data_IF_322645984528
#
_entry.id   IF_322645984528
#
_cell.length_a   1.000
_cell.length_b   1.000
_cell.length_c   1.000
_cell.angle_alpha   90.00
_cell.angle_beta   90.00
_cell.angle_gamma   90.00
#
_symmetry.space_group_name_H-M   'P 1'
#
loop_
_entity.id
_entity.type
_entity.pdbx_description
1 polymer ?
#
# COMPACT_ATOMS: atom_id res chain seq x y z
N UNK A 1 -38.83 9.48 -1.62
CA UNK A 1 -37.54 9.42 -2.40
C UNK A 1 -36.16 9.69 -1.50
N UNK A 2 -35.83 10.66 -0.97
CA UNK A 2 -34.83 11.37 -0.32
C UNK A 2 -34.32 10.81 0.62
N UNK A 3 -35.14 10.04 1.47
CA UNK A 3 -35.22 9.00 2.46
C UNK A 3 -34.43 7.81 2.31
N UNK A 4 -34.75 7.51 1.14
CA UNK A 4 -34.82 5.93 0.26
C UNK A 4 -33.12 6.06 -0.02
N UNK A 5 -32.74 7.73 -0.81
CA UNK A 5 -31.38 7.44 -1.06
C UNK A 5 -30.53 7.58 -0.27
N UNK A 6 -30.97 8.06 0.77
CA UNK A 6 -30.30 8.23 2.19
C UNK A 6 -30.03 7.31 2.75
N UNK A 7 -30.54 6.43 2.64
CA UNK A 7 -30.73 4.55 3.87
C UNK A 7 -29.95 3.95 2.56
N UNK A 8 -30.06 4.31 1.11
CA UNK A 8 -28.89 3.28 0.02
C UNK A 8 -27.86 3.35 0.37
N UNK A 9 -27.78 5.39 0.55
CA UNK A 9 -25.77 5.86 0.59
C UNK A 9 -25.56 5.27 2.08
N UNK A 10 -26.34 5.04 3.06
CA UNK A 10 -25.46 4.78 4.48
C UNK A 10 -25.24 3.31 4.19
N UNK A 11 -26.66 2.48 3.80
CA UNK A 11 -25.81 1.26 3.64
C UNK A 11 -25.01 0.69 2.67
N UNK A 12 -24.46 1.64 1.05
CA UNK A 12 -23.21 1.26 0.52
C UNK A 12 -21.94 1.61 1.67
N UNK A 13 -21.91 2.72 2.34
CA UNK A 13 -21.06 3.19 2.96
C UNK A 13 -20.51 1.82 4.42
N UNK A 14 -21.40 1.54 4.71
CA UNK A 14 -21.40 0.54 5.60
C UNK A 14 -20.69 -1.06 4.61
N UNK A 15 -21.23 -1.24 3.58
CA UNK A 15 -20.65 -2.36 3.27
C UNK A 15 -19.03 -1.84 2.50
N UNK A 16 -18.53 -1.00 2.30
CA UNK A 16 -17.25 -0.91 2.01
C UNK A 16 -16.36 -1.45 2.29
N UNK A 17 -15.82 -1.70 3.53
CA UNK A 17 -14.81 -2.96 4.51
C UNK A 17 -15.15 -3.98 3.82
N UNK A 18 -16.39 -4.91 3.70
CA UNK A 18 -16.56 -6.20 3.31
C UNK A 18 -16.07 -6.00 2.00
N UNK A 19 -15.98 -4.89 0.58
CA UNK A 19 -15.34 -4.90 -0.58
C UNK A 19 -14.61 -4.36 -0.47
N UNK A 20 -13.41 -4.64 0.96
CA UNK A 20 -11.79 -4.08 0.73
C UNK A 20 -12.01 -2.73 -0.10
N UNK A 21 -12.85 -1.63 0.48
CA UNK A 21 -12.83 -0.35 -0.28
C UNK A 21 -12.44 0.61 0.14
N UNK A 22 -11.98 0.39 2.02
CA UNK A 22 -11.75 1.26 3.04
C UNK A 22 -10.66 0.38 3.64
N UNK A 23 -9.64 1.05 4.27
CA UNK A 23 -8.54 0.42 5.20
C UNK A 23 -9.27 0.63 6.76
N UNK A 24 -9.36 -0.14 7.47
CA UNK A 24 -10.14 -0.35 8.95
C UNK A 24 -11.48 -0.03 9.02
N UNK A 25 -11.83 -0.98 9.97
CA UNK A 25 -12.92 -0.45 10.45
C UNK A 25 -13.83 1.11 11.19
N UNK A 26 -14.40 1.62 10.30
CA UNK A 26 -15.62 2.40 11.55
C UNK A 26 -15.69 0.88 12.39
N UNK A 27 -15.66 1.04 13.60
CA UNK A 27 -16.25 -0.13 14.74
C UNK A 27 -17.91 0.29 14.24
N UNK A 28 -17.57 -1.21 13.49
CA UNK A 28 -18.85 -1.68 13.10
C UNK A 28 -19.27 -2.94 14.63
N UNK A 29 -19.38 -1.57 15.88
CA UNK A 29 -19.94 -2.55 17.00
C UNK A 29 -19.61 -3.87 16.95
N UNK A 30 -18.48 -4.23 18.30
CA UNK A 30 -17.78 -5.34 18.71
C UNK A 30 -16.63 -5.89 18.11
N UNK A 31 -15.23 -6.17 18.52
CA UNK A 31 -14.11 -6.44 18.84
C UNK A 31 -13.39 -5.97 17.25
N UNK A 32 -12.01 -5.77 18.12
CA UNK A 32 -10.31 -5.19 17.41
C UNK A 32 -10.43 -6.30 16.26
N UNK A 33 -10.89 -5.66 14.93
CA UNK A 33 -10.92 -6.49 13.58
C UNK A 33 -9.47 -6.61 12.95
N UNK A 34 -8.60 -7.83 13.27
CA UNK A 34 -7.41 -7.31 12.87
C UNK A 34 -7.26 -8.38 11.60
N UNK A 35 -6.94 -7.69 10.56
CA UNK A 35 -6.64 -8.04 9.46
C UNK A 35 -5.61 -8.94 9.42
N UNK A 36 -5.50 -10.49 9.09
CA UNK A 36 -4.23 -10.94 9.01
C UNK A 36 -4.19 -11.24 7.41
N UNK A 37 -2.51 -11.53 7.11
CA UNK A 37 -1.99 -11.07 6.15
C UNK A 37 -2.42 -12.33 4.79
N UNK A 38 -3.05 -13.25 5.11
CA UNK A 38 -3.87 -14.83 4.29
C UNK A 38 -5.40 -14.19 4.34
N UNK A 39 -6.16 -13.02 4.25
CA UNK A 39 -7.43 -12.20 3.96
C UNK A 39 -8.26 -12.66 5.27
N UNK A 40 -8.03 -13.56 6.08
CA UNK A 40 -9.13 -14.29 7.41
C UNK A 40 -8.71 -13.39 8.36
N UNK A 41 -9.96 -12.56 8.48
CA UNK A 41 -9.72 -12.27 9.55
C UNK A 41 -10.79 -12.77 10.82
N UNK A 42 -10.14 -12.57 12.53
CA UNK A 42 -10.98 -12.90 13.40
C UNK A 42 -12.58 -12.11 13.67
N UNK A 43 -13.45 -12.53 14.39
CA UNK A 43 -14.99 -12.28 14.77
C UNK A 43 -15.75 -11.44 13.71
N UNK A 44 -16.61 -12.22 13.04
CA UNK A 44 -17.95 -11.92 13.22
C UNK A 44 -18.49 -13.29 13.17
N UNK A 45 -19.76 -13.87 14.01
CA UNK A 45 -20.34 -14.85 13.85
C UNK A 45 -21.41 -15.00 12.74
N UNK A 46 -21.50 -13.72 11.96
CA UNK A 46 -22.65 -14.11 10.98
C UNK A 46 -22.57 -12.81 9.42
N UNK A 47 -20.95 -12.97 9.87
CA UNK A 47 -21.11 -11.75 8.24
C UNK A 47 -19.88 -12.52 7.41
N UNK A 48 -19.40 -12.51 6.21
CA UNK A 48 -18.18 -12.73 5.50
C UNK A 48 -16.84 -12.27 6.52
N UNK A 49 -15.99 -13.23 7.05
CA UNK A 49 -14.70 -13.55 7.33
C UNK A 49 -14.05 -12.82 6.21
N UNK A 50 -14.34 -12.99 4.91
CA UNK A 50 -13.28 -12.46 3.82
C UNK A 50 -13.60 -11.54 3.28
N UNK A 51 -12.80 -10.71 3.11
CA UNK A 51 -13.42 -8.95 1.90
C UNK A 51 -13.15 -9.90 0.64
N UNK A 52 -13.64 -8.95 -0.19
CA UNK A 52 -13.91 -9.12 -1.54
C UNK A 52 -12.95 -8.41 -2.43
N UNK A 53 -11.78 -7.68 -2.07
CA UNK A 53 -10.85 -6.93 -2.44
C UNK A 53 -9.92 -6.59 -1.39
N UNK A 54 -8.88 -6.09 -1.84
CA UNK A 54 -7.76 -5.98 -0.90
C UNK A 54 -6.65 -4.26 -1.57
N UNK A 55 -8.14 -3.56 -2.48
CA UNK A 55 -8.02 -2.41 -2.94
C UNK A 55 -7.74 -1.49 -1.28
N UNK A 56 -8.78 -0.94 -0.45
CA UNK A 56 -8.11 -0.32 0.64
C UNK A 56 -7.73 -0.40 1.70
N UNK A 57 -6.12 -1.59 1.31
CA UNK A 57 -5.60 -1.85 1.95
C UNK A 57 -4.09 -0.92 1.97
N UNK A 58 -3.63 -0.74 3.32
CA UNK A 58 -2.27 -0.19 3.49
C UNK A 58 -1.40 -1.18 4.16
N UNK A 59 -0.24 -1.02 4.38
CA UNK A 59 1.21 -1.82 4.76
C UNK A 59 1.81 -1.13 5.34
N UNK A 60 2.90 -1.40 6.77
CA UNK A 60 3.93 -0.62 7.14
C UNK A 60 5.15 -1.33 6.25
N UNK A 61 6.37 -1.05 5.50
CA UNK A 61 7.29 -1.67 4.97
C UNK A 61 8.44 -1.31 5.73
N UNK A 62 9.52 -2.25 6.24
CA UNK A 62 10.18 -2.17 7.26
C UNK A 62 11.37 -3.19 6.61
N UNK A 63 12.58 -2.99 6.97
CA UNK A 63 13.79 -3.75 6.34
C UNK A 63 14.26 -3.96 4.56
N UNK A 64 13.43 -2.96 3.97
CA UNK A 64 13.38 -3.12 2.41
C UNK A 64 14.67 -3.10 2.40
N UNK A 65 15.08 -4.15 1.62
CA UNK A 65 16.62 -4.42 0.76
C UNK A 65 16.39 -4.95 -0.79
N UNK A 66 17.05 -3.86 -1.51
CA UNK A 66 16.65 -4.34 -2.70
C UNK A 66 17.67 -4.38 -3.51
N UNK A 67 17.90 -5.55 -4.63
CA UNK A 67 19.52 -6.20 -4.71
C UNK A 67 19.07 -5.70 -6.30
N UNK A 68 20.03 -4.52 -7.43
CA UNK A 68 19.29 -4.29 -8.71
C UNK A 68 20.89 -5.40 -9.38
N UNK A 69 20.19 -5.63 -10.36
CA UNK A 69 20.81 -6.33 -11.31
C UNK A 69 21.88 -5.47 -12.31
N UNK A 70 21.72 -4.27 -12.37
CA UNK A 70 21.82 -2.86 -12.98
C UNK A 70 21.65 -1.78 -12.32
N UNK A 71 22.74 -0.77 -12.25
CA UNK A 71 22.17 0.82 -12.15
C UNK A 71 20.75 1.07 -11.91
N UNK A 72 20.11 1.54 -10.78
CA UNK A 72 18.70 1.58 -10.92
C UNK A 72 18.52 2.91 -11.80
N UNK A 73 17.48 3.26 -12.45
CA UNK A 73 17.41 4.95 -12.94
C UNK A 73 16.71 6.04 -11.90
N UNK A 74 16.75 6.94 -12.48
CA UNK A 74 16.10 7.71 -11.60
C UNK A 74 14.82 7.57 -10.70
N UNK A 75 14.27 7.30 -11.90
CA UNK A 75 12.47 6.61 -11.08
C UNK A 75 12.93 5.86 -10.32
N UNK A 76 13.50 4.90 -10.43
CA UNK A 76 13.84 3.24 -9.59
C UNK A 76 14.10 4.10 -8.49
N UNK A 77 14.90 4.98 -8.31
CA UNK A 77 16.03 5.46 -6.75
C UNK A 77 14.72 6.44 -5.99
N UNK A 78 13.72 7.07 -7.04
CA UNK A 78 12.72 7.91 -6.58
C UNK A 78 11.98 6.90 -5.63
N UNK A 79 11.28 5.98 -6.00
CA UNK A 79 10.30 5.07 -6.22
C UNK A 79 11.07 4.09 -4.76
N UNK A 80 12.33 4.15 -4.56
CA UNK A 80 12.91 3.18 -3.07
C UNK A 80 13.05 4.75 -2.19
N UNK A 81 13.35 5.58 -2.44
CA UNK A 81 13.41 6.60 -1.52
C UNK A 81 11.65 6.71 -0.50
N UNK A 82 10.74 6.58 -1.57
CA UNK A 82 9.58 6.60 -1.11
C UNK A 82 9.05 5.85 -0.35
N UNK A 83 9.29 4.56 -0.52
CA UNK A 83 9.03 3.49 0.29
C UNK A 83 9.92 3.28 1.20
N UNK A 84 11.05 3.82 1.31
CA UNK A 84 11.29 3.43 2.56
C UNK A 84 11.13 4.92 3.89
N UNK A 85 10.75 5.96 3.08
CA UNK A 85 9.78 7.62 4.25
C UNK A 85 8.89 7.00 4.36
N UNK A 86 7.89 6.15 3.44
CA UNK A 86 6.47 5.89 3.41
C UNK A 86 6.51 5.28 5.03
N UNK A 87 5.50 5.63 5.83
CA UNK A 87 4.84 4.79 7.28
C UNK A 87 3.66 3.87 6.72
N UNK A 88 3.05 4.72 5.58
CA UNK A 88 2.02 3.22 4.57
C UNK A 88 1.64 3.64 3.77
N UNK A 89 1.92 2.46 2.57
CA UNK A 89 1.82 2.47 1.57
C UNK A 89 0.86 1.59 1.16
N UNK A 90 -0.11 2.01 0.59
CA UNK A 90 -1.27 1.09 -0.15
C UNK A 90 -0.49 0.07 -1.18
N UNK A 91 -1.73 -1.09 -0.43
CA UNK A 91 -1.40 -2.60 -1.70
C UNK A 91 -0.83 -2.57 -3.02
N UNK A 92 -1.75 -1.80 -3.85
CA UNK A 92 -1.87 -1.67 -5.15
C UNK A 92 -0.79 -0.78 -5.45
N UNK A 93 -0.85 0.28 -5.11
CA UNK A 93 0.30 1.43 -5.12
C UNK A 93 1.34 0.94 -5.47
N UNK A 94 1.96 -0.33 -4.06
CA UNK A 94 3.12 -0.89 -4.20
C UNK A 94 3.07 -2.15 -4.81
N UNK A 95 2.14 -2.40 -5.24
CA UNK A 95 2.26 -3.59 -6.42
C UNK A 95 2.77 -2.96 -7.85
N UNK A 96 2.04 -1.39 -8.22
CA UNK A 96 2.39 -1.30 -9.27
C UNK A 96 4.08 -1.02 -9.35
N UNK A 97 4.55 0.06 -8.19
CA UNK A 97 5.83 0.04 -7.94
C UNK A 97 6.62 -1.11 -8.37
N UNK A 98 6.44 -2.19 -7.29
CA UNK A 98 7.20 -3.56 -7.57
C UNK A 98 7.46 -4.27 -9.01
N UNK A 99 6.11 -4.02 -9.91
CA UNK A 99 5.97 -4.37 -11.08
C UNK A 99 6.72 -3.82 -12.07
N UNK A 100 7.52 -2.51 -12.07
CA UNK A 100 8.39 -1.84 -12.68
C UNK A 100 9.89 -2.32 -11.96
N UNK A 101 10.01 -2.06 -10.83
CA UNK A 101 11.33 -2.49 -10.26
C UNK A 101 11.82 -4.10 -10.25
N UNK A 102 10.74 -5.07 -9.78
CA UNK A 102 10.82 -6.49 -10.28
C UNK A 102 11.78 -6.90 -11.56
N UNK A 103 11.69 -5.90 -12.56
CA UNK A 103 12.22 -6.00 -14.24
C UNK A 103 13.32 -5.93 -13.61
N UNK A 104 14.59 -5.15 -13.31
CA UNK A 104 15.57 -4.54 -12.74
C UNK A 104 16.20 -5.28 -11.43
N UNK A 105 15.79 -5.57 -10.63
CA UNK A 105 15.93 -5.88 -9.54
C UNK A 105 15.79 -7.59 -10.11
N UNK A 106 16.92 -8.07 -8.67
CA UNK A 106 17.11 -9.66 -8.76
C UNK A 106 16.49 -10.12 -7.58
N UNK A 107 16.65 -9.11 -6.40
CA UNK A 107 16.19 -9.62 -5.17
C UNK A 107 15.04 -8.38 -4.61
N UNK A 108 13.81 -8.08 -4.12
CA UNK A 108 13.25 -7.18 -3.42
C UNK A 108 12.94 -7.88 -2.09
N UNK A 109 13.25 -7.83 -1.27
CA UNK A 109 12.55 -8.40 0.37
C UNK A 109 12.35 -7.27 1.64
N UNK A 110 11.45 -7.14 2.15
CA UNK A 110 10.88 -6.49 2.72
C UNK A 110 9.90 -7.35 4.31
N UNK A 111 10.16 -6.42 4.94
CA UNK A 111 8.69 -6.69 6.45
C UNK A 111 7.77 -5.99 5.90
N UNK A 112 6.66 -6.56 6.12
CA UNK A 112 5.51 -6.40 5.94
C UNK A 112 4.32 -6.17 7.01
N UNK A 113 3.19 -5.31 7.80
CA UNK A 113 2.97 -5.45 8.11
C UNK A 113 1.58 -4.66 8.12
N UNK A 114 0.65 -5.29 8.26
CA UNK A 114 -1.00 -4.78 8.15
C UNK A 114 -1.75 -4.34 9.61
N UNK A 115 -0.89 -5.08 10.53
CA UNK A 115 -2.13 -4.69 11.74
C UNK A 115 -1.50 -3.99 13.01
N UNK A 116 -0.43 -3.09 12.31
CA UNK A 116 0.68 -2.23 13.24
C UNK A 116 1.74 -3.12 14.24
N UNK A 117 1.24 -4.28 14.75
CA UNK A 117 1.56 -5.45 15.72
C UNK A 117 2.35 -6.51 15.14
N UNK A 118 2.04 -7.01 14.02
CA UNK A 118 2.98 -8.15 13.31
C UNK A 118 3.57 -7.83 12.34
N UNK A 119 4.31 -8.19 12.11
CA UNK A 119 5.67 -8.42 10.64
C UNK A 119 6.07 -9.66 10.00
N UNK A 120 5.73 -9.48 8.77
CA UNK A 120 5.34 -10.91 7.86
C UNK A 120 7.09 -10.59 7.57
N UNK A 121 7.87 -11.32 7.24
CA UNK A 121 9.07 -11.11 6.82
C UNK A 121 8.97 -12.09 5.25
N UNK A 122 8.89 -11.00 4.15
CA UNK A 122 8.64 -11.60 3.25
C UNK A 122 10.46 -11.35 2.02
N UNK A 123 10.98 -12.81 1.77
CA UNK A 123 12.16 -13.00 0.96
C UNK A 123 12.38 -12.27 -0.30
N UNK A 124 10.96 -12.57 -0.86
CA UNK A 124 11.07 -12.04 -1.90
C UNK A 124 9.97 -11.42 -2.68
N UNK A 125 9.26 -10.02 -2.55
CA UNK A 125 8.59 -9.33 -3.51
C UNK A 125 8.27 -9.54 -5.05
N UNK A 126 8.97 -9.87 -5.19
CA UNK A 126 9.07 -10.44 -6.79
C UNK A 126 8.23 -11.27 -7.22
N UNK A 127 8.11 -12.56 -6.27
CA UNK A 127 8.02 -13.89 -6.43
C UNK A 127 6.70 -14.07 -5.65
N UNK A 128 6.36 -13.21 -5.03
CA UNK A 128 5.24 -13.14 -3.60
C UNK A 128 4.06 -13.12 -4.95
N UNK A 129 2.78 -13.91 -5.08
CA UNK A 129 1.60 -13.45 -5.70
C UNK A 129 0.94 -12.30 -5.28
N UNK A 130 1.01 -11.89 -4.03
CA UNK A 130 0.26 -11.33 -3.38
C UNK A 130 0.83 -9.57 -3.82
N UNK A 131 2.14 -9.70 -4.05
CA UNK A 131 2.62 -8.80 -4.61
C UNK A 131 3.10 -8.18 -6.43
N UNK A 132 3.34 -9.62 -6.64
CA UNK A 132 4.07 -9.34 -7.93
C UNK A 132 2.97 -9.00 -9.18
N UNK A 133 1.50 -8.73 -8.82
CA UNK A 133 0.95 -8.69 -9.80
C UNK A 133 -0.22 -7.46 -9.77
N UNK A 134 -0.43 -6.47 -10.19
CA UNK A 134 -1.66 -4.92 -9.97
C UNK A 134 -2.77 -5.86 -10.25
N UNK A 135 -4.00 -5.46 -10.10
CA UNK A 135 -5.25 -5.62 -9.86
C UNK A 135 -5.89 -4.94 -10.51
N UNK A 136 -5.25 -3.47 -10.37
CA UNK A 136 -6.09 -2.30 -10.72
C UNK A 136 -5.36 -1.24 -11.18
N UNK A 137 -5.60 -0.34 -12.30
CA UNK A 137 -5.05 0.74 -12.71
C UNK A 137 -5.28 1.83 -11.97
N UNK A 138 -4.54 2.30 -10.74
CA UNK A 138 -4.49 3.14 -9.83
C UNK A 138 -3.31 4.48 -10.58
N UNK A 139 -4.13 5.62 -11.10
CA UNK A 139 -3.52 6.74 -11.41
C UNK A 139 -2.04 7.44 -10.24
N UNK A 140 -1.04 6.54 -9.70
CA UNK A 140 -0.36 6.81 -8.54
C UNK A 140 0.78 7.81 -8.96
N UNK A 141 0.32 9.39 -8.60
CA UNK A 141 1.06 10.04 -8.62
C UNK A 141 1.99 9.96 -7.54
N UNK A 142 3.22 9.58 -7.39
CA UNK A 142 4.06 9.50 -6.23
C UNK A 142 4.70 11.19 -6.34
N UNK A 143 3.97 11.64 -5.22
CA UNK A 143 4.65 12.81 -4.65
C UNK A 143 5.25 12.27 -3.92
N UNK A 144 6.43 13.43 -3.72
CA UNK A 144 7.86 13.09 -2.70
C UNK A 144 6.80 13.80 -1.54
N UNK A 145 7.08 12.71 -0.31
CA UNK A 145 6.75 13.18 0.66
C UNK A 145 6.68 14.97 1.19
N UNK A 146 6.16 15.79 0.91
CA UNK A 146 5.93 17.04 1.75
C UNK A 146 5.72 16.67 3.51
N UNK A 147 7.40 16.85 3.98
CA UNK A 147 7.88 16.84 5.20
C UNK A 147 8.51 18.19 5.09
N UNK A 148 7.62 19.41 4.50
CA UNK A 148 8.53 20.35 5.09
C UNK A 148 9.64 21.17 4.91
N UNK A 149 10.07 20.46 3.58
CA UNK A 149 11.52 20.79 2.73
C UNK A 149 10.73 21.75 1.52
N UNK A 150 10.69 23.20 1.54
CA UNK A 150 11.27 24.10 0.67
C UNK A 150 11.93 23.38 -0.12
N UNK A 151 11.98 23.02 -1.62
CA UNK A 151 12.93 23.20 -2.31
C UNK A 151 13.29 24.29 -2.63
N UNK A 152 14.50 25.11 -1.84
CA UNK A 152 15.73 25.82 -2.03
C UNK A 152 16.09 25.30 -3.53
N UNK A 153 15.22 25.34 -4.37
CA UNK A 153 16.16 25.51 -6.13
C UNK A 153 16.62 26.92 -6.27
N UNK A 154 17.36 27.56 -5.35
CA UNK A 154 18.48 28.17 -5.27
C UNK A 154 19.77 27.75 -5.45
N UNK A 155 20.64 28.28 -6.37
CA UNK A 155 22.08 28.10 -6.67
C UNK A 155 22.81 26.52 -6.30
N UNK A 156 22.29 25.97 -7.49
CA UNK A 156 23.41 24.80 -8.17
C UNK A 156 23.34 24.73 -9.62
N UNK A 157 22.72 25.35 -10.24
CA UNK A 157 23.13 25.58 -11.71
C UNK A 157 23.83 26.64 -12.22
N UNK A 158 24.80 27.49 -11.31
CA UNK A 158 26.25 28.71 -11.83
C UNK A 158 27.70 28.07 -11.00
N UNK A 159 27.83 27.43 -12.21
CA UNK A 159 29.10 26.55 -12.12
C UNK A 159 29.78 25.61 -12.99
N UNK A 160 29.66 26.05 -14.21
CA UNK A 160 29.89 25.28 -15.37
C UNK A 160 30.51 26.44 -15.98
N UNK A 161 31.82 26.86 -16.18
CA UNK A 161 32.21 28.03 -17.13
C UNK A 161 32.58 28.06 -18.68
#
# INVERSE_FOLDING_TARGET
LISRAIVLLFLAHNFLPYFGLRFESCQTMFSNFLISADGRSNNHYLFPQTRGSDLGTYLKLRDLKIYWRTAPSLRYQTQEAFLRKASWVNVEALRWILRGMCIQAELISAEVSQDFQTYQSIKNLCLDKFFSFPRLFIPIQLYPPSDGYELKIKEQMGGYR
#
